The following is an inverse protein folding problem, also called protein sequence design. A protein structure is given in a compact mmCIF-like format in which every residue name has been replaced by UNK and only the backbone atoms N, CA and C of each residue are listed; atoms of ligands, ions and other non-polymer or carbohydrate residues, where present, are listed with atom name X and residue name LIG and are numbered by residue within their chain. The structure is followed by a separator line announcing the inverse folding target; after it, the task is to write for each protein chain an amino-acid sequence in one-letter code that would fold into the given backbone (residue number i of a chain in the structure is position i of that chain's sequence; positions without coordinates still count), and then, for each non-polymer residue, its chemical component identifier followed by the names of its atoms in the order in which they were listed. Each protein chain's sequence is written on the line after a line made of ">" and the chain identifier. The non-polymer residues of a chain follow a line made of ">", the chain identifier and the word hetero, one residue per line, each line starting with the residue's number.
data_IF_973932539812
#
_entry.id   IF_973932539812
#
_cell.length_a   1.000
_cell.length_b   1.000
_cell.length_c   1.000
_cell.angle_alpha   90.00
_cell.angle_beta   90.00
_cell.angle_gamma   90.00
#
_symmetry.space_group_name_H-M   'P 1'
#
loop_
_entity.id
_entity.type
_entity.pdbx_description
1 polymer ?
#
# COMPACT_ATOMS: atom_id res chain seq x y z
N UNK A 1 5.29 -9.88 -13.66
CA UNK A 1 4.26 -9.58 -13.43
C UNK A 1 3.60 -10.86 -12.22
N UNK A 2 4.77 -11.82 -11.54
CA UNK A 2 4.54 -12.94 -10.50
C UNK A 2 4.85 -12.08 -9.36
N UNK A 3 5.79 -11.17 -9.62
CA UNK A 3 6.29 -10.44 -8.17
C UNK A 3 5.04 -9.64 -7.89
N UNK A 4 4.54 -9.14 -8.38
CA UNK A 4 3.15 -7.55 -8.21
C UNK A 4 1.96 -8.72 -7.29
N UNK A 5 1.72 -9.71 -8.21
CA UNK A 5 0.47 -11.15 -7.53
C UNK A 5 0.49 -11.34 -5.95
N UNK A 6 2.02 -11.92 -5.91
CA UNK A 6 2.96 -12.39 -4.30
C UNK A 6 2.68 -11.70 -3.71
N UNK A 7 2.90 -10.21 -4.12
CA UNK A 7 2.74 -8.80 -3.00
C UNK A 7 1.54 -8.61 -2.55
N UNK A 8 0.67 -8.63 -3.71
CA UNK A 8 -1.00 -8.58 -3.38
C UNK A 8 -1.78 -9.47 -2.66
N UNK A 9 -0.99 -10.65 -2.92
CA UNK A 9 -1.33 -12.05 -2.23
C UNK A 9 -1.29 -11.92 -0.57
N UNK A 10 -0.46 -11.42 -0.79
CA UNK A 10 0.38 -11.66 0.63
C UNK A 10 -0.05 -10.10 1.48
N UNK A 11 -0.61 -9.19 1.40
CA UNK A 11 -1.39 -8.21 1.44
C UNK A 11 -2.71 -8.34 1.98
N UNK A 12 -3.30 -9.04 1.02
CA UNK A 12 -4.87 -9.75 1.33
C UNK A 12 -4.76 -11.00 2.26
N UNK A 13 -4.05 -11.45 2.12
CA UNK A 13 -3.96 -12.73 3.15
C UNK A 13 -3.41 -11.71 4.50
N UNK A 14 -2.98 -10.90 4.58
CA UNK A 14 -2.55 -10.48 5.96
C UNK A 14 -3.85 -9.33 6.45
N UNK A 15 -4.59 -9.06 5.46
CA UNK A 15 -5.76 -8.24 5.90
C UNK A 15 -6.87 -9.20 6.19
N UNK A 16 -6.73 -10.17 5.51
CA UNK A 16 -8.11 -11.05 6.22
C UNK A 16 -7.41 -12.20 7.16
N UNK A 17 -6.83 -12.10 8.50
CA UNK A 17 -6.84 -12.31 9.56
C UNK A 17 -7.79 -12.93 9.96
N UNK A 18 -8.01 -14.36 10.60
CA UNK A 18 -8.86 -14.92 10.91
C UNK A 18 -10.02 -14.38 11.45
N UNK A 19 -11.25 -14.05 11.18
CA UNK A 19 -11.59 -13.00 12.48
C UNK A 19 -11.55 -13.99 14.21
N UNK A 20 -10.83 -13.34 15.03
CA UNK A 20 -10.98 -13.76 16.36
C UNK A 20 -12.25 -13.25 17.15
N UNK A 21 -12.96 -13.79 17.58
CA UNK A 21 -14.08 -13.74 18.66
C UNK A 21 -14.25 -12.57 19.37
N UNK A 22 -13.28 -11.62 19.10
CA UNK A 22 -12.91 -10.56 20.42
C UNK A 22 -13.53 -9.19 19.81
N UNK A 23 -15.06 -9.19 18.69
CA UNK A 23 -15.24 -8.25 17.25
C UNK A 23 -15.29 -6.61 18.30
N UNK A 24 -14.67 -6.50 19.62
CA UNK A 24 -14.78 -5.16 20.05
C UNK A 24 -13.64 -4.03 19.95
N UNK A 25 -12.28 -4.70 19.56
CA UNK A 25 -11.20 -3.60 19.33
C UNK A 25 -11.30 -3.55 17.71
N UNK A 26 -12.14 -3.15 17.20
CA UNK A 26 -11.69 -2.17 15.53
C UNK A 26 -10.23 -2.43 15.51
N UNK A 27 -9.65 -2.61 14.71
CA UNK A 27 -8.15 -2.15 14.69
C UNK A 27 -8.06 -1.29 13.71
N UNK A 28 -8.06 0.13 14.50
CA UNK A 28 -8.16 1.54 13.84
C UNK A 28 -6.85 1.53 13.87
N UNK A 29 -6.00 1.16 15.06
CA UNK A 29 -4.07 1.28 14.12
C UNK A 29 -3.90 0.58 13.48
N UNK A 30 -4.63 -0.24 12.55
CA UNK A 30 -4.62 -1.21 11.74
C UNK A 30 -4.66 -0.37 10.07
N UNK A 31 -5.95 0.35 10.27
CA UNK A 31 -6.28 0.93 9.28
C UNK A 31 -4.98 2.84 8.91
N UNK A 32 -5.26 3.00 10.81
CA UNK A 32 -4.34 4.40 10.64
C UNK A 32 -2.86 3.71 9.92
N UNK A 33 -2.49 2.55 9.87
CA UNK A 33 -1.04 2.15 9.31
C UNK A 33 -0.90 1.91 8.04
N UNK A 34 -2.38 1.43 7.81
CA UNK A 34 -2.73 1.08 5.69
C UNK A 34 -3.06 2.51 5.41
N UNK A 35 -3.54 3.99 5.81
CA UNK A 35 -3.85 4.94 5.31
C UNK A 35 -2.67 5.54 5.59
N UNK A 36 -1.38 5.28 6.05
CA UNK A 36 -0.20 6.16 6.21
C UNK A 36 0.49 5.47 5.61
N UNK A 37 0.39 3.81 5.20
CA UNK A 37 1.43 3.55 4.45
C UNK A 37 0.97 3.57 2.79
N UNK A 38 -0.42 3.71 2.35
CA UNK A 38 -0.79 3.89 0.96
C UNK A 38 -0.41 5.79 0.76
N UNK A 39 -0.33 6.30 1.67
CA UNK A 39 -0.24 7.72 1.90
C UNK A 39 1.57 7.59 1.04
N UNK A 40 2.27 7.64 1.76
CA UNK A 40 3.96 7.30 1.55
C UNK A 40 4.00 6.61 0.38
N UNK A 41 3.36 5.51 0.03
CA UNK A 41 3.36 4.79 -1.29
C UNK A 41 2.90 5.89 -2.51
N UNK A 42 1.82 6.79 -2.55
CA UNK A 42 1.49 7.46 -3.34
C UNK A 42 2.27 8.32 -3.52
N UNK A 43 3.30 9.07 -2.53
CA UNK A 43 4.07 10.62 -2.55
C UNK A 43 5.31 10.05 -3.40
N UNK A 44 6.26 8.28 -2.90
CA UNK A 44 6.78 7.93 -3.50
C UNK A 44 6.69 7.57 -5.08
N UNK A 45 5.25 7.04 -5.23
CA UNK A 45 5.20 7.06 -6.44
C UNK A 45 5.11 8.32 -7.51
N UNK A 46 3.97 9.08 -7.19
CA UNK A 46 4.18 10.86 -7.36
C UNK A 46 5.36 11.28 -7.75
N UNK A 47 6.68 11.04 -7.26
CA UNK A 47 7.75 11.61 -6.88
C UNK A 47 8.72 10.96 -8.00
N UNK A 48 8.78 9.93 -8.11
CA UNK A 48 9.12 9.27 -9.22
C UNK A 48 8.73 9.40 -10.47
N UNK A 49 7.20 9.51 -10.39
CA UNK A 49 6.70 10.14 -11.78
C UNK A 49 6.99 11.75 -12.36
N UNK A 50 6.81 12.63 -11.62
CA UNK A 50 7.66 13.72 -11.83
C UNK A 50 9.02 13.84 -11.97
N UNK A 51 9.80 13.11 -11.67
CA UNK A 51 11.81 12.76 -11.74
C UNK A 51 11.25 12.82 -13.08
N UNK A 52 10.69 11.01 -13.72
CA UNK A 52 10.78 10.43 -14.78
C UNK A 52 10.53 11.28 -15.79
N UNK A 53 9.47 12.34 -15.48
CA UNK A 53 9.09 13.45 -16.72
C UNK A 53 9.73 14.50 -16.83
N UNK A 54 11.18 14.89 -15.73
CA UNK A 54 11.57 15.78 -15.76
C UNK A 54 13.37 15.31 -16.49
N UNK A 55 13.25 14.01 -16.37
CA UNK A 55 14.25 13.14 -16.88
C UNK A 55 14.24 13.23 -18.46
N UNK A 56 13.14 12.93 -19.03
CA UNK A 56 12.48 12.82 -20.32
C UNK A 56 12.66 14.36 -21.00
N UNK A 57 13.94 14.31 -21.50
CA UNK A 57 13.66 15.90 -22.04
C UNK A 57 12.70 15.86 -23.28
N UNK A 58 11.71 17.30 -23.41
CA UNK A 58 11.04 16.93 -24.40
C UNK A 58 11.72 17.04 -25.63
N UNK A 59 11.32 16.17 -26.33
CA UNK A 59 11.66 16.18 -27.90
C UNK A 59 10.13 16.10 -28.62
#
# INVERSE_FOLDING_TARGET
>A
MLFSAMVIYNIVDCLDPPVTEDDHYLPTENIVKSLFLSFVLGAVVFISAVRLQRQTPKR
#
